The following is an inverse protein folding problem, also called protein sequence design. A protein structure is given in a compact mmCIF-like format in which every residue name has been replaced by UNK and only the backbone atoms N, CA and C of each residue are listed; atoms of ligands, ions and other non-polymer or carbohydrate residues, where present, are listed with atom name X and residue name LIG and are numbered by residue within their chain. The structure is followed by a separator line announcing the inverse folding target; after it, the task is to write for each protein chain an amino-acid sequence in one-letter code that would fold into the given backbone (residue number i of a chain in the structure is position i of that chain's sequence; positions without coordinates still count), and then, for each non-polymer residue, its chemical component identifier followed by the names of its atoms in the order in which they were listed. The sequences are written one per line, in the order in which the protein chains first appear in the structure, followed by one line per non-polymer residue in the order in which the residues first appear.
data_IF_023236265975
#
_entry.id   IF_023236265975
#
_cell.length_a   1.000
_cell.length_b   1.000
_cell.length_c   1.000
_cell.angle_alpha   90.00
_cell.angle_beta   90.00
_cell.angle_gamma   90.00
#
_symmetry.space_group_name_H-M   'P 1'
#
loop_
_entity.id
_entity.type
_entity.pdbx_description
1 polymer ?
#
# COMPACT_ATOMS: atom_id res chain seq x y z
N UNK A 1 -7.49 -20.19 17.97
CA UNK A 1 -8.90 -21.11 17.60
C UNK A 1 -9.81 -20.35 16.23
N UNK A 2 -9.80 -20.88 14.91
CA UNK A 2 -10.27 -21.18 13.79
C UNK A 2 -11.35 -20.46 14.08
N UNK A 3 -12.58 -20.26 14.70
CA UNK A 3 -13.34 -19.65 14.81
C UNK A 3 -13.29 -18.12 15.73
N UNK A 4 -12.15 -17.60 15.82
CA UNK A 4 -11.83 -15.81 16.36
C UNK A 4 -11.62 -15.09 15.53
N UNK A 5 -11.45 -13.99 15.68
CA UNK A 5 -11.45 -12.60 15.01
C UNK A 5 -9.98 -12.89 14.99
N UNK A 6 -9.22 -12.54 13.70
CA UNK A 6 -8.26 -12.52 13.16
C UNK A 6 -7.51 -11.53 14.02
N UNK A 7 -6.26 -11.28 14.87
CA UNK A 7 -5.82 -10.41 15.57
C UNK A 7 -4.35 -10.62 15.20
N UNK A 8 -3.49 -8.84 15.25
CA UNK A 8 -2.55 -9.05 15.11
C UNK A 8 -2.02 -9.32 15.91
N UNK A 9 -0.60 -10.04 15.87
CA UNK A 9 0.00 -10.55 16.73
C UNK A 9 0.96 -9.65 17.64
N UNK A 10 1.37 -9.45 18.87
CA UNK A 10 1.85 -8.74 19.97
C UNK A 10 3.28 -8.27 19.61
N UNK A 11 4.14 -8.88 18.90
CA UNK A 11 5.73 -9.33 18.82
C UNK A 11 5.26 -7.87 17.12
N UNK A 12 4.46 -7.99 16.31
CA UNK A 12 4.29 -7.51 15.33
C UNK A 12 4.56 -5.58 15.63
N UNK A 13 5.29 -5.19 14.87
CA UNK A 13 5.72 -3.14 14.79
C UNK A 13 4.64 -2.74 14.01
N UNK A 14 3.33 -2.41 15.69
CA UNK A 14 2.07 -1.32 15.39
C UNK A 14 2.33 -0.42 15.33
N UNK A 15 3.66 -0.12 15.36
CA UNK A 15 3.61 1.55 14.74
C UNK A 15 3.99 1.58 12.90
N UNK A 16 4.67 0.83 12.71
CA UNK A 16 5.18 1.01 11.23
C UNK A 16 3.83 0.32 10.52
N UNK A 17 3.04 -0.40 10.97
CA UNK A 17 1.60 -0.39 10.40
C UNK A 17 0.92 0.54 10.58
N UNK A 18 0.65 1.38 11.40
CA UNK A 18 -0.03 2.44 11.34
C UNK A 18 0.61 4.03 10.77
N UNK A 19 1.80 3.61 10.68
CA UNK A 19 2.26 4.84 9.76
C UNK A 19 2.04 4.29 7.79
N UNK A 20 2.57 3.35 8.14
CA UNK A 20 2.40 2.87 6.21
C UNK A 20 0.49 2.97 6.12
N UNK A 21 -0.49 2.61 7.06
CA UNK A 21 -1.61 2.93 6.82
C UNK A 21 -2.08 4.26 6.69
N UNK A 22 -1.57 4.96 7.96
CA UNK A 22 -2.04 7.13 7.25
C UNK A 22 -1.14 6.97 5.37
N UNK A 23 -0.16 6.58 5.57
CA UNK A 23 0.49 6.78 4.01
C UNK A 23 -0.20 6.41 3.29
N UNK A 24 -0.69 5.14 2.89
CA UNK A 24 -1.20 4.23 1.73
C UNK A 24 -2.83 5.60 1.98
N UNK A 25 -3.36 5.82 3.22
CA UNK A 25 -4.76 6.51 2.65
C UNK A 25 -4.60 7.85 2.25
N UNK A 26 -3.47 8.74 3.04
CA UNK A 26 -3.28 10.39 1.71
C UNK A 26 -2.23 9.69 1.06
N UNK A 27 -2.37 8.65 0.08
CA UNK A 27 -1.60 8.32 -1.29
C UNK A 27 -2.46 8.31 -2.39
N UNK A 28 -3.76 7.08 -2.06
CA UNK A 28 -5.02 6.79 -2.29
C UNK A 28 -5.81 8.32 -2.84
N UNK A 29 -5.48 9.19 -1.73
CA UNK A 29 -6.31 10.82 -2.00
C UNK A 29 -5.84 11.70 -2.85
N UNK A 30 -4.37 11.69 -2.92
CA UNK A 30 -3.44 12.58 -3.53
C UNK A 30 -2.88 12.13 -4.79
N UNK A 31 -2.59 10.94 -5.10
CA UNK A 31 -1.91 10.57 -6.04
C UNK A 31 -2.73 10.02 -7.09
N UNK A 32 -3.08 10.02 -8.46
CA UNK A 32 -3.63 9.59 -9.16
C UNK A 32 -3.38 8.20 -9.60
N UNK A 33 -1.95 7.45 -9.64
CA UNK A 33 -1.69 6.08 -9.75
C UNK A 33 -2.31 5.02 -8.70
N UNK A 34 -2.27 5.92 -7.70
CA UNK A 34 -2.96 4.75 -6.42
C UNK A 34 -4.11 4.98 -6.38
N UNK A 35 -5.06 5.90 -6.92
CA UNK A 35 -6.06 6.01 -7.19
C UNK A 35 -6.92 5.29 -7.94
N UNK A 36 -6.26 5.31 -9.39
CA UNK A 36 -6.30 4.11 -10.44
C UNK A 36 -6.28 2.70 -9.81
N UNK A 37 -5.08 2.42 -9.41
CA UNK A 37 -4.82 1.27 -8.42
C UNK A 37 -6.15 0.87 -7.36
N UNK A 38 -6.71 1.69 -6.50
CA UNK A 38 -7.63 1.44 -6.02
C UNK A 38 -9.01 1.38 -6.58
N UNK A 39 -9.35 2.05 -7.30
CA UNK A 39 -10.60 2.01 -8.03
C UNK A 39 -10.78 0.53 -8.92
N UNK A 40 -9.36 0.36 -9.47
CA UNK A 40 -9.67 -0.88 -10.20
C UNK A 40 -9.89 -2.01 -9.65
N UNK A 41 -9.00 -2.29 -8.41
CA UNK A 41 -9.17 -3.30 -7.29
C UNK A 41 -10.75 -3.53 -6.92
N UNK A 42 -11.32 -2.31 -6.75
CA UNK A 42 -12.53 -2.06 -6.20
C UNK A 42 -13.10 -2.72 -7.24
N UNK A 43 -13.41 -2.39 -8.08
CA UNK A 43 -14.25 -3.04 -9.48
C UNK A 43 -13.74 -4.01 -9.41
N UNK A 44 -12.89 -4.88 -9.48
CA UNK A 44 -12.70 -6.17 -9.13
C UNK A 44 -13.61 -7.12 -8.34
N UNK A 45 -14.31 -6.41 -7.27
CA UNK A 45 -14.49 -6.66 -5.98
C UNK A 45 -14.18 -7.14 -5.17
N UNK A 46 -12.87 -6.43 -4.64
CA UNK A 46 -12.12 -6.87 -3.57
C UNK A 46 -12.21 -5.75 -2.56
N UNK A 47 -12.37 -6.31 -1.42
CA UNK A 47 -12.59 -6.03 -0.23
C UNK A 47 -11.94 -5.00 0.42
N UNK A 48 -12.47 -3.61 0.35
CA UNK A 48 -11.80 -2.50 0.80
C UNK A 48 -10.16 -2.69 1.25
N UNK A 49 -10.37 -3.50 2.72
CA UNK A 49 -9.10 -3.17 3.60
C UNK A 49 -8.10 -4.34 2.80
N UNK A 50 -8.18 -5.39 2.33
CA UNK A 50 -7.28 -6.36 1.27
C UNK A 50 -6.44 -5.07 0.01
N UNK A 51 -7.18 -4.39 -0.26
CA UNK A 51 -7.17 -2.97 -1.10
C UNK A 51 -5.81 -2.08 -0.62
N UNK A 52 -6.44 -1.60 0.49
CA UNK A 52 -5.17 -1.00 1.41
C UNK A 52 -4.28 -1.80 1.78
N UNK A 53 -4.19 -2.91 2.12
CA UNK A 53 -2.79 -3.99 2.10
C UNK A 53 -2.10 -3.82 0.64
N UNK A 54 -2.51 -4.21 -0.47
CA UNK A 54 -2.38 -3.98 -1.38
C UNK A 54 -1.11 -2.57 -1.62
N UNK A 55 -1.78 -1.64 -1.60
CA UNK A 55 -1.15 -0.63 -1.46
C UNK A 55 0.20 -0.39 -0.51
N UNK A 56 -0.24 -0.50 0.51
CA UNK A 56 0.85 -0.67 1.39
C UNK A 56 2.07 -1.46 0.84
N UNK A 57 1.54 -2.55 0.52
CA UNK A 57 2.33 -3.51 -0.14
C UNK A 57 3.41 -2.67 -1.08
N UNK A 58 2.50 -2.16 -2.09
CA UNK A 58 3.32 -1.11 -3.49
C UNK A 58 4.42 -0.57 -2.70
N UNK A 59 4.09 0.98 -1.24
CA UNK A 59 4.57 1.36 -1.45
C UNK A 59 6.02 1.17 -0.12
N UNK A 60 5.89 -0.17 0.74
CA UNK A 60 7.10 -0.92 0.88
C UNK A 60 7.59 -1.47 0.18
N UNK A 61 7.66 -1.89 -1.28
CA UNK A 61 8.34 -2.40 -2.28
C UNK A 61 9.10 -0.95 -3.15
N UNK A 62 8.59 -0.21 -3.68
CA UNK A 62 9.13 1.36 -3.78
C UNK A 62 10.36 1.65 -3.49
N UNK A 63 10.11 1.94 -1.81
CA UNK A 63 11.00 2.49 -0.61
C UNK A 63 12.36 1.40 -0.82
N UNK A 64 11.96 -0.08 -0.96
CA UNK A 64 12.79 -0.80 -0.83
C UNK A 64 13.94 -0.56 -2.19
N UNK A 65 13.42 -0.64 -3.31
CA UNK A 65 14.05 -0.23 -4.94
C UNK A 65 14.59 1.02 -5.01
N UNK A 66 14.31 2.06 -4.77
CA UNK A 66 15.06 3.75 -4.71
C UNK A 66 15.83 2.83 -3.19
N UNK A 67 16.16 2.42 -2.07
CA UNK A 67 17.64 2.15 -0.97
C UNK A 67 18.20 0.81 -2.02
N UNK A 68 17.36 0.27 -2.55
CA UNK A 68 18.23 -1.13 -2.88
C UNK A 68 19.21 -0.54 -4.14
N UNK A 69 18.61 0.19 -5.19
CA UNK A 69 19.24 1.12 -6.26
C UNK A 69 20.25 2.41 -5.75
N UNK A 70 20.27 3.05 -4.62
CA UNK A 70 20.87 4.04 -4.74
C UNK A 70 20.29 5.43 -4.94
N UNK A 71 19.25 5.05 -5.60
CA UNK A 71 18.78 5.87 -6.97
C UNK A 71 17.22 6.65 -6.32
N UNK A 72 17.55 8.33 -6.43
CA UNK A 72 16.02 8.78 -6.57
C UNK A 72 14.84 8.37 -7.18
N UNK A 73 13.84 8.83 -6.21
CA UNK A 73 12.78 8.28 -6.58
C UNK A 73 12.24 8.73 -8.25
N UNK A 74 12.10 8.11 -9.16
CA UNK A 74 11.53 8.90 -10.69
C UNK A 74 9.93 8.36 -10.47
N UNK A 75 9.49 9.52 -10.67
CA UNK A 75 7.67 9.48 -11.30
C UNK A 75 7.78 9.21 -12.18
N UNK A 76 7.08 8.11 -12.64
CA UNK A 76 7.29 7.15 -14.08
C UNK A 76 5.57 7.18 -14.47
N UNK A 77 4.89 8.07 -13.85
CA UNK A 77 3.42 7.85 -13.79
C UNK A 77 2.75 7.91 -15.69
N UNK A 78 3.39 8.67 -16.20
CA UNK A 78 2.97 8.75 -17.55
C UNK A 78 4.19 8.47 -18.81
N UNK A 79 4.87 7.63 -18.07
CA UNK A 79 5.81 6.80 -19.51
C UNK A 79 5.60 5.72 -19.89
N UNK A 80 4.45 5.81 -19.36
CA UNK A 80 3.68 4.47 -19.88
C UNK A 80 2.17 4.40 -20.62
N UNK A 81 2.44 4.95 -21.65
CA UNK A 81 1.53 5.38 -23.14
C UNK A 81 1.97 4.18 -24.21
#
# INVERSE_FOLDING_TARGET
SIKGKTRVHRMANKELKRLLHMCALSLIQHNAEFKTYYNRKKDEGKHSMSIINAVRNKIALRVAAVIKNQASYKNNYNMAA
#
